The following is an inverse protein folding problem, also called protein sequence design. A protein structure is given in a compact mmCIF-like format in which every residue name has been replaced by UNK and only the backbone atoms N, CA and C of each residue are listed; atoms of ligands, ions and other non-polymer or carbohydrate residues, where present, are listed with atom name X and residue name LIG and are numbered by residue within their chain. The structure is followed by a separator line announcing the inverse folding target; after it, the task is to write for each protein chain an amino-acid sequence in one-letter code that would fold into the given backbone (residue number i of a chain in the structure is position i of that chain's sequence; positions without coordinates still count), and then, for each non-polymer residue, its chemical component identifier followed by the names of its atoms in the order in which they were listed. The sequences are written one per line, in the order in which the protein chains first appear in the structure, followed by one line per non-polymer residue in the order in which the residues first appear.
data_IF_458381719401
#
_entry.id   IF_458381719401
#
_cell.length_a   1.000
_cell.length_b   1.000
_cell.length_c   1.000
_cell.angle_alpha   90.00
_cell.angle_beta   90.00
_cell.angle_gamma   90.00
#
_symmetry.space_group_name_H-M   'P 1'
#
loop_
_entity.id
_entity.type
_entity.pdbx_description
1 polymer ?
#
# COMPACT_ATOMS: atom_id res chain seq x y z
N UNK A 1 -8.91 8.52 8.69
CA UNK A 1 -9.17 7.46 7.88
C UNK A 1 -9.44 7.67 6.58
N UNK A 2 -8.47 7.93 5.84
CA UNK A 2 -8.12 8.00 4.07
C UNK A 2 -7.96 6.55 3.34
N UNK A 3 -8.71 6.62 1.97
CA UNK A 3 -8.77 5.66 0.87
C UNK A 3 -7.64 6.29 0.47
N UNK A 4 -7.19 4.62 -0.20
CA UNK A 4 -6.04 5.12 -1.30
C UNK A 4 -6.90 6.09 -2.58
N UNK A 5 -6.34 6.95 -3.63
CA UNK A 5 -6.43 7.51 -4.28
C UNK A 5 -6.08 7.10 -5.71
N UNK A 6 -5.38 5.88 -5.27
CA UNK A 6 -4.80 5.35 -6.61
C UNK A 6 -4.30 3.83 -6.09
N UNK A 7 -5.01 2.58 -6.80
CA UNK A 7 -4.09 1.73 -6.46
C UNK A 7 -2.97 1.01 -7.88
N UNK A 8 -2.36 0.40 -7.45
CA UNK A 8 -1.11 0.23 -8.67
C UNK A 8 -0.31 -1.57 -8.75
N UNK A 9 -0.72 -1.62 -9.50
CA UNK A 9 -0.26 -3.90 -9.91
C UNK A 9 1.16 -3.51 -9.49
N UNK A 10 1.83 -3.89 -8.41
CA UNK A 10 3.15 -3.68 -8.03
C UNK A 10 4.01 -4.94 -8.77
N UNK A 11 4.68 -4.40 -10.06
CA UNK A 11 5.41 -5.16 -11.11
C UNK A 11 6.40 -5.82 -10.52
N UNK A 12 6.29 -7.36 -10.27
CA UNK A 12 7.67 -8.08 -9.50
C UNK A 12 8.73 -8.04 -11.10
N UNK A 13 9.91 -6.66 -10.06
CA UNK A 13 11.27 -6.64 -11.10
C UNK A 13 12.10 -8.42 -10.84
N UNK A 14 12.35 -8.68 -11.78
CA UNK A 14 13.81 -9.76 -11.57
C UNK A 14 14.94 -9.78 -10.57
N UNK A 15 14.74 -8.55 -9.77
CA UNK A 15 15.75 -8.32 -8.81
C UNK A 15 15.37 -7.43 -7.59
N UNK A 16 14.19 -7.45 -7.55
CA UNK A 16 13.40 -6.65 -6.52
C UNK A 16 13.18 -7.60 -4.99
N UNK A 17 13.28 -7.06 -3.88
CA UNK A 17 13.48 -7.54 -2.83
C UNK A 17 11.81 -7.72 -2.69
N UNK A 18 11.32 -9.08 -1.84
CA UNK A 18 10.55 -9.57 -2.11
C UNK A 18 9.69 -8.57 -0.94
N UNK A 19 8.65 -7.78 -1.28
CA UNK A 19 7.76 -6.91 -0.94
C UNK A 19 6.88 -7.63 -0.01
N UNK A 20 6.74 -7.31 1.21
CA UNK A 20 5.14 -7.77 1.94
C UNK A 20 4.05 -7.00 2.29
N UNK A 21 2.80 -7.66 2.58
CA UNK A 21 2.14 -6.49 2.83
C UNK A 21 2.03 -5.92 4.21
N UNK A 22 1.83 -4.88 4.12
CA UNK A 22 1.74 -4.00 5.43
C UNK A 22 1.05 -4.54 6.79
N UNK A 23 -0.24 -5.25 6.11
CA UNK A 23 -1.18 -6.11 6.89
C UNK A 23 -1.25 -7.22 7.30
N UNK A 24 -0.83 -8.25 6.75
CA UNK A 24 -0.86 -9.53 6.45
C UNK A 24 0.42 -10.35 6.73
N UNK A 25 1.56 -9.66 6.30
CA UNK A 25 2.97 -10.39 5.68
C UNK A 25 3.00 -11.21 4.87
N UNK A 26 2.01 -11.17 4.11
CA UNK A 26 2.05 -11.90 2.71
C UNK A 26 2.61 -11.06 1.39
N UNK A 27 2.99 -11.74 0.42
CA UNK A 27 3.64 -11.02 -0.92
C UNK A 27 2.71 -9.96 -1.17
N UNK A 28 3.11 -8.69 -0.89
CA UNK A 28 2.74 -7.59 -1.51
C UNK A 28 2.85 -7.59 -3.63
N UNK A 29 1.19 -7.85 -3.63
CA UNK A 29 1.52 -7.64 -5.01
C UNK A 29 0.81 -6.18 -5.49
N UNK A 30 0.24 -5.17 -4.94
CA UNK A 30 0.02 -4.02 -5.05
C UNK A 30 0.55 -3.09 -4.12
N UNK A 31 0.61 -1.49 -4.67
CA UNK A 31 0.66 -0.56 -4.38
C UNK A 31 -0.73 0.57 -4.09
N UNK A 32 -0.69 0.86 -2.80
CA UNK A 32 -1.98 2.14 -2.89
C UNK A 32 -1.02 3.11 -2.22
N UNK A 33 -1.96 4.61 -3.04
CA UNK A 33 -1.54 5.87 -2.73
C UNK A 33 -2.27 6.33 -1.99
N UNK A 34 -1.96 6.98 -0.93
CA UNK A 34 -3.01 7.65 0.11
C UNK A 34 -1.90 8.94 0.20
N UNK A 35 -3.18 10.17 -0.90
CA UNK A 35 -2.83 11.53 -0.53
C UNK A 35 -3.27 11.91 0.97
N UNK A 36 -1.94 12.04 1.78
CA UNK A 36 -2.32 12.70 2.88
C UNK A 36 -2.04 14.41 2.69
N UNK A 37 -2.53 15.56 3.10
CA UNK A 37 -2.91 16.90 2.69
C UNK A 37 -1.92 17.44 2.32
N UNK A 38 -0.09 16.97 2.87
CA UNK A 38 1.11 17.77 2.90
C UNK A 38 1.83 16.46 2.44
N UNK A 39 1.39 15.16 1.93
CA UNK A 39 2.29 14.40 1.52
C UNK A 39 1.72 13.04 1.12
N UNK A 40 2.29 12.40 -0.20
CA UNK A 40 1.73 11.35 -0.11
C UNK A 40 2.47 10.14 -0.02
N UNK A 41 1.55 9.37 0.53
CA UNK A 41 2.25 8.23 1.38
C UNK A 41 2.21 6.72 0.28
N UNK A 42 2.90 5.70 -0.18
CA UNK A 42 2.39 5.29 -0.94
C UNK A 42 2.89 3.50 0.19
N UNK A 43 2.01 2.65 0.16
CA UNK A 43 1.87 1.61 0.98
C UNK A 43 1.63 0.31 0.40
N UNK A 44 2.49 -1.12 0.63
CA UNK A 44 2.79 -2.26 -0.12
C UNK A 44 1.42 -3.11 0.75
N UNK A 45 0.28 -3.66 -0.51
CA UNK A 45 -0.61 -4.89 0.39
C UNK A 45 -0.88 -5.98 -0.53
N UNK A 46 -1.10 -6.86 0.34
CA UNK A 46 -1.66 -7.91 -0.64
C UNK A 46 -2.72 -7.78 -1.57
N UNK A 47 -2.96 -8.80 -2.67
CA UNK A 47 -4.10 -8.01 -3.49
C UNK A 47 -5.60 -8.25 -3.27
N UNK A 48 -5.46 -9.03 -1.65
CA UNK A 48 -6.78 -8.84 -1.03
C UNK A 48 -6.95 -7.73 0.11
N UNK A 49 -5.89 -7.01 0.81
CA UNK A 49 -5.96 -6.51 1.69
C UNK A 49 -6.16 -4.77 1.10
N UNK A 50 -5.55 -4.68 0.19
CA UNK A 50 -5.46 -3.79 -1.05
C UNK A 50 -6.53 -2.87 -0.76
N UNK A 51 -8.20 -3.93 -0.72
CA UNK A 51 -9.26 -3.55 -1.24
C UNK A 51 -9.70 -2.62 0.09
N UNK A 52 -8.90 -3.23 0.93
CA UNK A 52 -10.05 -2.93 2.31
C UNK A 52 -9.28 -1.67 3.48
N UNK A 53 -7.68 -1.60 2.75
CA UNK A 53 -6.78 -0.69 3.21
C UNK A 53 -7.59 0.78 3.31
N UNK A 54 -6.92 1.02 4.41
CA UNK A 54 -7.33 2.21 5.11
C UNK A 54 -6.31 2.78 5.65
N UNK A 55 -5.58 3.98 5.98
CA UNK A 55 -4.83 4.61 6.82
C UNK A 55 -5.50 5.76 7.93
N UNK A 56 -4.83 5.32 8.77
CA UNK A 56 -5.24 6.48 10.13
C UNK A 56 -3.91 7.18 10.35
N UNK A 57 -3.43 8.41 9.66
CA UNK A 57 -2.58 9.33 10.25
C UNK A 57 -3.13 10.17 11.00
N UNK A 58 -3.27 9.33 12.22
CA UNK A 58 -3.20 10.40 13.57
C UNK A 58 -2.20 10.70 13.76
N UNK A 59 -1.93 12.16 13.58
CA UNK A 59 -0.78 12.83 14.01
C UNK A 59 -0.68 12.00 15.81
N UNK A 60 0.90 12.13 15.46
CA UNK A 60 1.56 11.76 16.30
C UNK A 60 2.62 13.20 16.94
#
# INVERSE_FOLDING_TARGET
MQKPIEIRPLKPKRNMIRQYCEECEEEATKEAVFDLENFVAVRRFCGRCVETAKVDFAEA
#
